data_IF_678135263342
#
_entry.id   IF_678135263342
#
_cell.length_a   1.000
_cell.length_b   1.000
_cell.length_c   1.000
_cell.angle_alpha   90.00
_cell.angle_beta   90.00
_cell.angle_gamma   90.00
#
_symmetry.space_group_name_H-M   'P 1'
#
loop_
_entity.id
_entity.type
_entity.pdbx_description
1 polymer ?
#
# COMPACT_ATOMS: atom_id res chain seq x y z
N UNK A 1 -7.01 7.08 30.06
CA UNK A 1 -5.82 6.68 29.69
C UNK A 1 -6.10 5.57 28.92
N UNK A 2 -5.96 5.25 27.56
CA UNK A 2 -6.06 3.90 26.71
C UNK A 2 -5.60 2.98 27.60
N UNK A 3 -6.45 2.08 27.56
CA UNK A 3 -6.33 0.49 28.45
C UNK A 3 -6.58 0.17 29.80
N UNK A 4 -7.32 1.74 30.32
CA UNK A 4 -7.55 1.72 31.82
C UNK A 4 -8.53 0.63 32.02
N UNK A 5 -7.86 -0.29 32.96
CA UNK A 5 -8.93 -1.34 33.42
C UNK A 5 -8.81 -2.33 32.65
N UNK A 6 -7.94 -2.98 31.88
CA UNK A 6 -7.62 -4.01 31.27
C UNK A 6 -6.28 -4.28 30.74
N UNK A 7 -5.15 -4.97 31.69
CA UNK A 7 -3.98 -5.37 31.52
C UNK A 7 -3.39 -4.96 30.50
N UNK A 8 -4.05 -6.39 29.54
CA UNK A 8 -2.94 -6.87 28.07
C UNK A 8 -3.12 -5.37 27.53
N UNK A 9 -3.71 -4.56 27.54
CA UNK A 9 -3.87 -3.14 26.82
C UNK A 9 -3.13 -2.48 27.13
N UNK A 10 -2.88 -2.33 28.69
CA UNK A 10 -2.29 -1.28 29.16
C UNK A 10 -0.78 -2.07 29.02
N UNK A 11 0.09 -2.88 28.94
CA UNK A 11 0.80 -3.71 28.45
C UNK A 11 1.62 -3.56 27.17
N UNK A 12 0.89 -3.60 25.75
CA UNK A 12 0.46 -3.08 24.85
C UNK A 12 -0.62 -2.29 23.98
N UNK A 13 -0.61 -1.11 24.62
CA UNK A 13 -1.33 -0.42 23.93
C UNK A 13 -1.93 -0.13 22.77
N UNK A 14 -0.73 -0.50 21.73
CA UNK A 14 -0.93 -0.24 20.29
C UNK A 14 -1.51 -1.16 19.65
N UNK A 15 -1.36 -2.66 20.05
CA UNK A 15 -2.59 -3.57 19.66
C UNK A 15 -4.08 -3.87 19.96
N UNK A 16 -4.15 -3.07 21.00
CA UNK A 16 -5.23 -2.84 21.39
C UNK A 16 -6.08 -1.67 20.76
N UNK A 17 -5.23 -1.08 20.12
CA UNK A 17 -6.01 0.68 19.59
C UNK A 17 -7.46 0.17 18.28
N UNK A 18 -7.04 -0.95 17.63
CA UNK A 18 -7.80 -1.42 16.81
C UNK A 18 -8.10 -2.43 16.49
N UNK A 19 -8.04 -3.28 17.58
CA UNK A 19 -8.25 -5.05 17.77
C UNK A 19 -9.38 -5.42 17.51
N UNK A 20 -9.31 -6.24 16.26
CA UNK A 20 -10.47 -7.19 16.26
C UNK A 20 -11.42 -8.44 17.39
N UNK A 21 -11.93 -9.27 16.98
CA UNK A 21 -12.44 -10.44 18.20
C UNK A 21 -10.94 -10.93 18.80
N UNK A 22 -10.96 -10.88 20.17
CA UNK A 22 -9.47 -11.66 20.68
C UNK A 22 -10.27 -11.96 21.98
N UNK A 23 -9.69 -12.68 22.76
CA UNK A 23 -9.98 -13.54 24.06
C UNK A 23 -9.89 -12.56 25.25
N UNK A 24 -11.04 -12.15 25.63
CA UNK A 24 -10.65 -11.45 26.59
C UNK A 24 -9.85 -11.31 27.69
N UNK A 25 -9.67 -12.25 28.45
CA UNK A 25 -8.82 -13.24 29.25
C UNK A 25 -7.21 -13.70 28.93
N UNK A 26 -7.08 -13.57 28.29
CA UNK A 26 -5.55 -13.62 27.39
C UNK A 26 -4.77 -12.24 26.80
N UNK A 27 -5.99 -11.49 26.12
CA UNK A 27 -5.64 -10.52 24.94
C UNK A 27 -5.52 -10.77 23.56
N UNK A 28 -5.34 -12.62 23.44
CA UNK A 28 -4.94 -12.99 21.86
C UNK A 28 -6.04 -12.92 21.04
N UNK A 29 -5.26 -12.98 20.00
CA UNK A 29 -6.51 -13.08 18.60
C UNK A 29 -6.20 -14.17 17.94
N UNK A 30 -6.96 -14.76 17.41
CA UNK A 30 -7.06 -16.10 16.30
C UNK A 30 -5.87 -15.75 15.46
N UNK A 31 -4.90 -16.55 15.11
CA UNK A 31 -4.43 -16.21 14.16
C UNK A 31 -5.10 -16.07 12.40
N UNK A 32 -5.02 -15.19 12.12
CA UNK A 32 -5.15 -14.91 10.51
C UNK A 32 -5.11 -16.16 9.56
N UNK A 33 -6.04 -16.78 8.58
CA UNK A 33 -5.33 -17.84 8.06
C UNK A 33 -4.59 -17.14 7.03
N UNK A 34 -5.02 -15.67 6.57
CA UNK A 34 -4.06 -15.03 5.20
C UNK A 34 -3.30 -13.44 5.59
N UNK A 35 -1.97 -13.67 5.77
CA UNK A 35 -1.70 -12.33 6.02
C UNK A 35 -2.19 -11.31 4.99
N UNK A 36 -2.06 -9.95 5.99
CA UNK A 36 -3.11 -8.37 5.42
C UNK A 36 -1.79 -8.16 4.69
N UNK A 37 -2.25 -7.07 3.52
CA UNK A 37 -1.60 -6.17 2.79
C UNK A 37 -0.22 -5.54 3.65
N UNK A 38 -0.69 -5.12 4.97
CA UNK A 38 0.07 -4.25 5.74
C UNK A 38 1.21 -5.32 6.63
N UNK A 39 0.63 -6.44 6.58
CA UNK A 39 1.78 -7.29 6.79
C UNK A 39 2.75 -7.52 5.86
N UNK A 40 2.77 -8.33 4.92
CA UNK A 40 3.05 -8.08 3.81
C UNK A 40 4.13 -6.97 3.56
N UNK A 41 3.94 -5.86 3.27
CA UNK A 41 4.27 -4.68 3.48
C UNK A 41 5.34 -4.46 4.06
N UNK A 42 5.30 -4.83 5.64
CA UNK A 42 6.22 -4.31 6.83
C UNK A 42 7.13 -5.50 6.63
N UNK A 43 7.01 -6.71 6.74
CA UNK A 43 7.82 -7.89 6.18
C UNK A 43 9.02 -7.37 5.09
N UNK A 44 8.23 -6.95 3.77
CA UNK A 44 8.96 -7.05 2.72
C UNK A 44 9.67 -5.89 2.66
N UNK A 45 9.32 -5.10 2.55
CA UNK A 45 10.14 -3.54 3.04
C UNK A 45 11.67 -4.00 4.14
N UNK A 46 10.87 -4.33 5.14
CA UNK A 46 12.34 -4.98 6.25
C UNK A 46 13.44 -5.55 5.49
N UNK A 47 12.19 -6.85 4.90
CA UNK A 47 14.01 -7.55 3.95
C UNK A 47 14.31 -6.96 3.03
N UNK A 48 13.91 -6.13 2.16
CA UNK A 48 14.43 -5.31 1.30
C UNK A 48 15.67 -4.17 1.70
N UNK A 49 15.19 -3.54 2.48
CA UNK A 49 15.98 -2.55 3.50
C UNK A 49 17.05 -3.30 4.38
N UNK A 50 16.91 -4.51 4.25
CA UNK A 50 18.49 -5.81 5.12
C UNK A 50 19.06 -5.36 4.55
N UNK A 51 18.84 -5.32 2.94
CA UNK A 51 20.10 -5.49 1.43
C UNK A 51 20.31 -4.03 0.94
N UNK A 52 19.56 -3.20 1.27
CA UNK A 52 19.69 -1.89 0.49
C UNK A 52 19.69 -0.74 2.05
N UNK A 53 20.87 -0.39 2.14
CA UNK A 53 20.98 0.71 3.09
C UNK A 53 20.42 2.47 2.94
N UNK A 54 20.04 2.58 1.70
CA UNK A 54 19.67 3.54 1.37
C UNK A 54 17.83 3.72 1.48
N UNK A 55 17.22 2.42 1.97
CA UNK A 55 15.76 2.31 1.76
C UNK A 55 15.51 2.83 4.00
N UNK A 56 14.82 4.05 3.92
CA UNK A 56 14.00 4.26 5.24
C UNK A 56 12.58 4.79 5.15
N UNK A 57 11.72 4.41 5.94
CA UNK A 57 10.64 4.50 6.18
C UNK A 57 9.69 5.46 7.31
N UNK A 58 8.83 6.45 6.48
CA UNK A 58 8.54 7.48 7.13
C UNK A 58 6.93 7.24 7.60
N UNK A 59 6.57 7.66 8.92
CA UNK A 59 5.12 7.34 9.17
C UNK A 59 4.39 8.17 9.90
N UNK A 60 2.94 8.53 9.78
CA UNK A 60 2.46 9.66 10.91
C UNK A 60 1.80 9.14 12.07
N UNK A 61 2.21 8.49 13.15
CA UNK A 61 1.79 7.72 14.50
C UNK A 61 0.91 6.45 13.92
N UNK A 62 1.04 5.51 12.65
CA UNK A 62 0.68 4.55 12.30
C UNK A 62 1.21 3.13 12.13
N UNK A 63 2.46 3.07 12.92
CA UNK A 63 3.36 2.06 12.81
C UNK A 63 2.75 0.10 12.88
N UNK A 64 1.56 0.18 13.84
CA UNK A 64 0.98 -0.79 13.90
C UNK A 64 0.03 -1.33 12.91
N UNK A 65 -0.31 -0.53 12.59
CA UNK A 65 -1.77 -0.37 11.50
C UNK A 65 -1.14 -0.32 9.66
N UNK A 66 -0.12 -0.17 9.32
CA UNK A 66 0.67 -0.04 8.34
C UNK A 66 1.60 -1.21 8.25
N UNK A 67 1.86 -1.99 9.05
CA UNK A 67 2.48 -2.76 9.59
C UNK A 67 4.81 -3.17 9.98
N UNK A 68 5.05 -1.72 9.55
CA UNK A 68 5.71 -0.65 10.02
C UNK A 68 6.45 -1.36 11.33
N UNK A 69 5.85 -1.63 12.31
CA UNK A 69 6.10 -2.26 13.41
C UNK A 69 7.62 -3.61 13.34
N UNK A 70 7.27 -3.94 12.24
CA UNK A 70 8.56 -5.08 11.91
C UNK A 70 9.50 -4.12 11.44
N UNK A 71 9.52 -3.21 10.97
CA UNK A 71 10.43 -2.53 10.28
C UNK A 71 11.31 -1.81 11.45
N UNK A 72 10.30 -1.39 12.48
CA UNK A 72 11.08 -0.58 13.81
C UNK A 72 11.72 -1.24 14.91
N UNK A 73 10.88 -2.70 14.62
CA UNK A 73 11.18 -3.13 15.87
C UNK A 73 12.89 -4.63 15.47
N UNK A 74 13.15 -4.17 14.23
CA UNK A 74 14.05 -4.39 13.52
C UNK A 74 15.57 -4.15 14.15
N UNK A 75 16.67 -4.85 14.44
CA UNK A 75 17.71 -4.50 14.72
C UNK A 75 18.59 -3.80 14.00
N UNK A 76 18.49 -4.34 12.88
CA UNK A 76 19.57 -4.05 11.64
C UNK A 76 18.74 -2.89 10.39
N UNK A 77 17.75 -2.59 10.83
CA UNK A 77 17.14 -1.95 9.95
C UNK A 77 16.09 -0.20 10.44
N UNK A 78 16.10 -0.55 12.11
CA UNK A 78 15.44 0.35 12.47
C UNK A 78 15.60 1.89 12.92
N UNK A 79 17.05 2.21 13.13
CA UNK A 79 17.78 3.47 12.56
C UNK A 79 17.09 4.44 11.35
N UNK A 80 16.75 3.60 10.68
CA UNK A 80 16.25 4.41 9.41
C UNK A 80 14.39 4.33 9.57
N UNK A 81 13.74 4.29 10.59
CA UNK A 81 12.81 4.29 10.75
C UNK A 81 12.33 5.11 11.63
N UNK A 82 11.34 6.43 10.56
CA UNK A 82 10.60 7.40 11.25
C UNK A 82 9.15 7.46 11.45
N UNK A 83 8.55 8.08 12.93
CA UNK A 83 7.76 8.51 13.04
C UNK A 83 7.50 9.24 14.00
N UNK A 84 7.25 10.83 12.98
CA UNK A 84 6.68 12.13 12.94
C UNK A 84 5.85 12.51 13.82
N UNK A 85 4.91 11.83 14.67
CA UNK A 85 3.71 12.03 15.35
C UNK A 85 2.77 11.95 14.03
N UNK A 86 1.18 12.41 14.36
CA UNK A 86 0.12 12.96 13.15
C UNK A 86 0.91 14.61 12.80
N UNK A 87 1.59 14.03 11.78
CA UNK A 87 1.94 15.32 10.75
C UNK A 87 2.25 14.57 10.03
N UNK A 88 1.49 14.66 8.84
CA UNK A 88 1.41 14.01 7.52
C UNK A 88 1.91 15.27 6.82
N UNK A 89 1.96 16.18 6.58
CA UNK A 89 2.80 17.33 5.77
C UNK A 89 4.22 16.97 6.14
N UNK A 90 4.76 17.15 7.52
CA UNK A 90 5.83 17.24 7.85
C UNK A 90 6.23 15.71 7.49
N UNK A 91 5.62 14.75 7.44
CA UNK A 91 5.94 13.56 6.72
C UNK A 91 6.49 13.21 5.43
N UNK A 92 5.56 14.14 4.84
CA UNK A 92 5.63 14.51 3.05
C UNK A 92 7.34 15.10 3.22
N UNK A 93 7.20 16.42 4.21
CA UNK A 93 8.59 17.12 3.41
C UNK A 93 9.72 16.19 4.46
N UNK A 94 9.38 15.21 5.03
CA UNK A 94 11.19 14.78 5.45
C UNK A 94 11.13 13.68 5.33
N UNK A 95 10.20 13.40 4.14
CA UNK A 95 10.55 12.04 3.01
C UNK A 95 11.29 13.06 1.65
N UNK A 96 11.32 14.51 1.48
CA UNK A 96 11.64 15.37 0.37
C UNK A 96 13.20 15.20 0.54
N UNK A 97 13.16 16.01 1.98
CA UNK A 97 15.30 15.74 2.58
C UNK A 97 15.81 14.75 2.21
N UNK A 98 14.96 13.54 2.52
CA UNK A 98 16.18 12.35 2.58
C UNK A 98 16.08 12.04 0.97
N UNK A 99 14.95 12.06 0.50
CA UNK A 99 15.06 11.82 -1.02
C UNK A 99 16.34 13.05 -1.77
N UNK A 100 16.28 14.29 -1.64
CA UNK A 100 17.46 15.05 -1.95
C UNK A 100 18.90 14.65 -1.46
N UNK A 101 18.93 13.71 -0.68
CA UNK A 101 19.90 13.39 0.06
C UNK A 101 20.39 11.78 -0.69
N UNK A 102 19.71 11.07 -1.67
CA UNK A 102 19.64 10.09 -2.11
C UNK A 102 19.27 8.44 -1.69
N UNK A 103 18.45 8.84 -0.25
CA UNK A 103 17.67 8.04 0.40
C UNK A 103 16.39 7.63 -0.84
N UNK A 104 15.94 6.28 -0.35
CA UNK A 104 14.27 6.01 -0.90
C UNK A 104 13.84 5.82 0.05
N UNK A 105 12.72 7.08 0.37
CA UNK A 105 12.28 7.36 1.20
C UNK A 105 10.61 6.66 1.16
N UNK A 106 10.38 6.00 1.91
CA UNK A 106 8.77 4.97 1.87
C UNK A 106 8.07 5.55 2.61
N UNK A 107 6.90 6.80 2.35
CA UNK A 107 6.68 7.45 2.92
C UNK A 107 5.13 6.90 3.30
N UNK A 108 4.55 6.66 4.25
CA UNK A 108 3.70 5.23 4.65
C UNK A 108 2.40 6.00 5.48
N UNK A 109 1.01 6.26 4.84
CA UNK A 109 0.58 6.46 5.60
C UNK A 109 -1.38 6.18 5.05
N UNK A 110 -1.85 6.15 5.98
CA UNK A 110 -3.75 5.83 5.61
C UNK A 110 -3.93 6.69 4.46
N UNK A 111 -4.54 6.06 3.37
CA UNK A 111 -5.06 7.16 2.02
C UNK A 111 -6.07 8.16 2.69
N UNK A 112 -6.84 8.35 3.33
CA UNK A 112 -7.49 9.03 3.94
C UNK A 112 -6.65 9.93 4.36
N UNK A 113 -5.51 9.79 5.27
CA UNK A 113 -5.00 11.01 5.82
C UNK A 113 -3.74 11.71 5.24
N UNK A 114 -3.22 10.92 3.84
CA UNK A 114 -2.36 11.72 3.33
C UNK A 114 -3.10 12.55 2.69
N UNK A 115 -4.51 13.01 2.56
CA UNK A 115 -5.46 14.19 1.95
C UNK A 115 -4.58 15.50 2.80
N UNK A 116 -4.33 15.50 4.06
CA UNK A 116 -3.59 16.39 4.99
C UNK A 116 -2.01 16.90 3.97
N UNK A 117 -1.89 16.29 3.59
CA UNK A 117 -0.17 16.28 2.61
C UNK A 117 -0.23 16.61 1.09
N UNK A 118 -1.65 16.53 0.92
CA UNK A 118 -2.07 16.87 -0.50
C UNK A 118 -1.15 18.43 -1.49
N UNK A 119 -1.32 19.22 -0.70
CA UNK A 119 0.09 20.59 -0.91
C UNK A 119 1.18 19.83 -1.55
N UNK A 120 1.81 19.52 -0.36
CA UNK A 120 3.01 18.89 -0.15
C UNK A 120 3.47 17.68 -1.69
N UNK A 121 2.39 16.75 -1.80
CA UNK A 121 2.21 16.09 -2.31
C UNK A 121 2.64 16.78 -4.28
N UNK A 122 1.94 17.75 -4.45
CA UNK A 122 2.41 18.59 -5.78
C UNK A 122 3.57 19.44 -5.36
N UNK A 123 3.44 19.95 -4.57
CA UNK A 123 4.29 21.65 -5.21
C UNK A 123 5.91 20.77 -4.29
N UNK A 124 5.81 19.53 -3.49
CA UNK A 124 7.39 19.69 -2.38
C UNK A 124 7.80 18.18 -3.45
N UNK A 125 6.96 16.99 -3.64
CA UNK A 125 7.33 16.29 -4.65
C UNK A 125 6.99 16.28 -6.07
N UNK A 126 5.55 16.39 -6.26
CA UNK A 126 5.42 16.10 -7.55
C UNK A 126 6.29 17.21 -8.26
N UNK A 127 6.20 18.16 -8.47
CA UNK A 127 6.48 19.46 -9.11
C UNK A 127 8.61 19.06 -9.25
N UNK A 128 8.66 19.04 -7.96
CA UNK A 128 10.22 18.63 -8.18
C UNK A 128 10.67 17.28 -8.55
N UNK A 129 10.27 16.30 -8.84
CA UNK A 129 9.97 15.58 -9.26
C UNK A 129 10.71 14.66 -8.59
N UNK A 130 10.83 14.56 -6.92
CA UNK A 130 11.37 13.60 -6.33
C UNK A 130 11.04 12.14 -6.08
N UNK A 131 12.20 11.46 -5.78
CA UNK A 131 11.92 9.63 -6.26
C UNK A 131 11.25 9.53 -4.82
N UNK A 132 10.44 10.27 -4.01
CA UNK A 132 9.56 9.54 -3.08
C UNK A 132 8.77 8.40 -3.12
N UNK A 133 8.41 7.50 -2.34
CA UNK A 133 7.64 6.18 -2.64
C UNK A 133 6.84 6.11 -1.69
N UNK A 134 5.28 6.66 -1.86
CA UNK A 134 4.03 6.33 -1.60
C UNK A 134 3.56 5.93 -1.38
N UNK A 135 3.31 4.96 0.19
CA UNK A 135 2.68 3.60 0.00
C UNK A 135 1.39 3.91 0.94
N UNK A 136 0.09 3.83 0.43
CA UNK A 136 -1.50 4.53 0.73
C UNK A 136 -2.07 3.51 1.66
N UNK A 137 -2.15 2.75 2.88
CA UNK A 137 -2.63 1.87 3.30
C UNK A 137 -4.43 2.47 3.45
N UNK A 138 -4.83 1.21 3.40
CA UNK A 138 -6.54 1.71 3.23
C UNK A 138 -7.29 2.17 2.78
N UNK A 139 -6.54 1.88 1.27
CA UNK A 139 -7.45 2.16 -0.21
C UNK A 139 -8.68 1.98 -0.01
N UNK A 140 -9.89 2.60 -0.48
CA UNK A 140 -10.94 2.30 -0.74
C UNK A 140 -11.88 2.44 0.67
N UNK A 141 -13.05 1.13 0.97
CA UNK A 141 -13.87 0.72 1.92
C UNK A 141 -13.00 0.15 3.12
N UNK A 142 -12.96 0.83 4.16
CA UNK A 142 -11.74 0.37 5.20
C UNK A 142 -12.98 -0.50 6.30
N UNK A 143 -14.13 -0.92 5.96
CA UNK A 143 -14.87 -1.58 6.64
C UNK A 143 -14.99 -1.11 8.47
N UNK A 144 -14.57 -2.32 9.32
CA UNK A 144 -14.83 -1.73 10.44
C UNK A 144 -14.07 -0.49 11.14
N UNK A 145 -13.06 0.04 10.19
CA UNK A 145 -12.32 1.66 10.58
C UNK A 145 -13.43 2.98 10.73
N UNK A 146 -14.72 2.26 9.63
CA UNK A 146 -15.25 3.40 9.35
C UNK A 146 -15.12 4.44 8.88
N UNK A 147 -16.40 5.43 8.81
CA UNK A 147 -16.06 6.27 7.61
C UNK A 147 -15.29 7.40 7.28
N UNK A 148 -14.94 7.83 8.70
CA UNK A 148 -13.54 8.25 8.30
C UNK A 148 -12.37 7.66 7.77
N UNK A 149 -12.11 6.93 8.01
CA UNK A 149 -10.67 5.50 7.61
C UNK A 149 -11.06 5.17 5.75
N UNK A 150 -12.31 5.77 5.07
CA UNK A 150 -12.25 5.54 3.67
C UNK A 150 -11.20 6.16 2.88
N UNK A 151 -10.31 5.35 2.34
CA UNK A 151 -9.45 6.15 1.10
C UNK A 151 -10.59 6.18 0.05
N UNK A 152 -11.21 7.13 -0.45
CA UNK A 152 -11.92 7.16 -1.64
C UNK A 152 -11.08 8.69 -2.56
N UNK A 153 -10.66 8.99 -2.14
CA UNK A 153 -10.24 10.38 -2.78
C UNK A 153 -8.65 10.35 -3.33
N UNK A 154 -8.29 9.30 -2.84
CA UNK A 154 -6.60 9.65 -3.40
C UNK A 154 -6.14 9.29 -4.82
N UNK A 155 -7.53 8.46 -5.41
CA UNK A 155 -7.60 8.11 -6.93
C UNK A 155 -7.37 9.99 -7.88
N UNK A 156 -8.69 10.05 -7.23
CA UNK A 156 -8.88 11.57 -7.85
C UNK A 156 -7.64 12.71 -7.49
N UNK A 157 -7.11 12.72 -6.68
CA UNK A 157 -6.34 14.38 -6.46
C UNK A 157 -4.87 13.71 -6.66
N UNK A 158 -4.77 12.63 -6.75
CA UNK A 158 -2.92 11.97 -7.28
C UNK A 158 -3.19 12.05 -8.78
N UNK A 159 -4.14 11.62 -9.39
CA UNK A 159 -3.60 11.45 -10.74
C UNK A 159 -3.59 12.67 -11.29
N UNK A 160 -4.16 13.99 -10.60
CA UNK A 160 -3.85 15.05 -11.48
C UNK A 160 -2.09 16.18 -11.02
N UNK A 161 -1.85 15.32 -10.31
CA UNK A 161 0.09 15.72 -10.06
C UNK A 161 0.94 15.09 -10.52
N UNK A 162 1.62 16.33 -11.34
CA UNK A 162 2.57 15.77 -12.32
C UNK A 162 3.63 14.56 -12.07
N UNK A 163 4.57 14.00 -12.77
CA UNK A 163 5.34 13.31 -12.65
C UNK A 163 4.68 11.86 -12.03
N UNK A 164 3.87 11.81 -10.94
CA UNK A 164 3.60 10.51 -10.35
C UNK A 164 3.45 9.28 -11.25
N UNK A 165 4.13 8.04 -10.68
CA UNK A 165 3.76 6.75 -11.49
C UNK A 165 2.56 6.04 -9.72
N UNK A 166 1.05 5.76 -10.56
CA UNK A 166 0.36 5.25 -9.77
C UNK A 166 0.07 4.03 -9.55
N UNK A 167 -0.30 3.39 -8.66
CA UNK A 167 -0.51 1.72 -8.82
C UNK A 167 -1.76 1.10 -8.15
N UNK A 168 -1.88 0.13 -8.20
CA UNK A 168 -2.60 -0.84 -7.61
C UNK A 168 -2.75 -2.47 -7.93
N UNK A 169 -2.14 -3.06 -6.65
CA UNK A 169 -2.37 -4.56 -7.38
C UNK A 169 -3.45 -5.02 -7.43
N UNK A 170 -3.57 -6.33 -7.17
CA UNK A 170 -4.48 -7.37 -7.45
C UNK A 170 -4.82 -8.29 -7.09
N UNK A 171 -3.25 -8.33 -6.54
CA UNK A 171 -2.92 -9.57 -5.31
C UNK A 171 -1.46 -9.20 -4.89
N UNK A 172 -1.25 -9.90 -3.61
CA UNK A 172 -0.23 -9.77 -2.76
C UNK A 172 0.71 -10.42 -3.81
N UNK A 173 0.95 -10.85 -4.83
CA UNK A 173 2.21 -11.49 -5.48
C UNK A 173 2.64 -10.11 -6.43
N UNK A 174 1.79 -9.82 -7.02
CA UNK A 174 1.60 -8.48 -7.78
C UNK A 174 2.16 -7.37 -6.37
N UNK A 175 1.28 -7.48 -5.49
CA UNK A 175 1.85 -6.12 -4.02
C UNK A 175 3.39 -6.13 -4.40
N UNK A 176 4.08 -7.10 -3.72
CA UNK A 176 5.27 -7.72 -3.58
C UNK A 176 6.60 -6.64 -4.77
N UNK A 177 6.15 -7.50 -6.18
CA UNK A 177 5.95 -7.04 -7.23
C UNK A 177 6.28 -5.42 -7.69
N UNK A 178 5.50 -4.54 -7.41
CA UNK A 178 5.07 -3.24 -7.39
C UNK A 178 6.31 -2.63 -6.20
N UNK A 179 6.20 -3.28 -4.90
CA UNK A 179 7.32 -2.59 -3.55
C UNK A 179 8.58 -2.90 -4.76
N UNK A 180 8.74 -4.06 -5.66
CA UNK A 180 10.49 -4.13 -5.86
C UNK A 180 10.12 -2.99 -7.10
N UNK A 181 9.41 -3.21 -7.49
CA UNK A 181 9.34 -2.34 -8.60
C UNK A 181 9.59 -0.46 -8.31
N UNK A 182 9.16 -0.22 -6.63
CA UNK A 182 9.38 1.41 -6.15
C UNK A 182 10.88 1.08 -5.85
N UNK A 183 11.52 0.26 -5.13
CA UNK A 183 12.84 -0.03 -5.05
C UNK A 183 13.80 0.64 -5.68
N UNK A 184 13.42 0.17 -6.93
CA UNK A 184 14.55 0.22 -8.29
C UNK A 184 14.01 1.14 -8.90
N UNK A 185 13.21 2.38 -8.75
CA UNK A 185 12.28 3.90 -9.36
C UNK A 185 12.87 4.60 -8.95
N UNK A 186 14.23 5.81 -9.66
CA UNK A 186 14.69 6.77 -8.93
C UNK A 186 14.65 7.75 -9.67
N UNK A 187 13.16 8.15 -10.50
CA UNK A 187 13.38 8.75 -11.78
C UNK A 187 11.90 9.71 -11.46
N UNK A 188 11.31 9.63 -10.29
CA UNK A 188 10.72 10.14 -10.00
C UNK A 188 9.62 9.62 -8.87
N UNK A 189 8.74 10.54 -8.58
CA UNK A 189 7.37 10.10 -7.51
C UNK A 189 6.83 8.64 -7.75
N UNK A 190 6.41 7.77 -7.37
CA UNK A 190 5.97 6.62 -7.05
C UNK A 190 5.45 6.13 -6.14
N UNK A 191 3.75 5.58 -6.14
CA UNK A 191 3.06 5.37 -5.37
C UNK A 191 2.10 4.23 -5.74
N UNK A 192 2.05 3.22 -4.19
CA UNK A 192 1.12 2.09 -4.59
C UNK A 192 -0.14 2.59 -3.82
N UNK A 193 -1.07 2.10 -3.61
CA UNK A 193 -2.58 2.03 -3.04
C UNK A 193 -3.07 0.50 -3.09
N UNK A 194 -3.24 0.09 -1.58
CA UNK A 194 -3.78 -0.91 -1.29
C UNK A 194 -5.09 -1.08 -0.32
N UNK A 195 -5.64 -1.93 -0.16
CA UNK A 195 -7.11 -2.11 0.93
C UNK A 195 -6.63 -2.68 2.14
N UNK A 196 -7.32 -2.40 3.37
CA UNK A 196 -7.31 -3.13 4.57
C UNK A 196 -7.36 -4.17 4.53
N UNK A 197 -7.05 -5.25 5.28
CA UNK A 197 -6.82 -6.74 5.44
C UNK A 197 -6.17 -7.45 4.58
N UNK A 198 -6.97 -8.72 4.37
CA UNK A 198 -6.13 -9.59 3.35
C UNK A 198 -6.78 -9.33 2.31
N UNK A 199 -5.79 -10.18 1.09
CA UNK A 199 -5.58 -10.27 -0.55
C UNK A 199 -7.00 -11.27 -0.58
N UNK A 200 -6.69 -12.03 -1.59
CA UNK A 200 -7.04 -13.49 -2.14
C UNK A 200 -6.44 -14.89 -1.63
N UNK A 201 -5.48 -14.36 -1.29
CA UNK A 201 -4.09 -15.51 -0.84
C UNK A 201 -3.29 -15.77 -1.54
N UNK A 202 -3.33 -14.93 -2.74
CA UNK A 202 -1.67 -15.69 -3.58
C UNK A 202 -0.65 -15.44 -2.78
N UNK A 203 0.37 -16.48 -2.83
CA UNK A 203 1.25 -16.74 -2.21
C UNK A 203 2.65 -16.07 -3.03
N UNK A 204 2.93 -14.76 -2.23
CA UNK A 204 4.18 -14.37 -3.40
C UNK A 204 4.94 -15.12 -3.46
N UNK A 205 5.62 -14.45 -4.49
CA UNK A 205 6.72 -15.40 -4.93
C UNK A 205 8.32 -14.71 -3.86
N UNK A 206 8.95 -15.52 -3.98
CA UNK A 206 10.63 -15.27 -3.87
C UNK A 206 11.46 -14.30 -3.91
N UNK A 207 11.58 -14.19 -5.22
CA UNK A 207 12.00 -13.15 -6.11
C UNK A 207 11.25 -12.80 -6.75
N UNK A 208 10.80 -11.16 -6.27
CA UNK A 208 10.21 -10.04 -7.15
C UNK A 208 10.84 -9.81 -8.37
N UNK A 209 9.77 -9.59 -9.55
CA UNK A 209 9.85 -8.85 -10.67
C UNK A 209 9.97 -7.14 -10.67
N UNK A 210 10.45 -6.68 -11.80
CA UNK A 210 10.37 -5.08 -11.74
C UNK A 210 8.98 -5.49 -12.92
N UNK A 211 7.97 -4.13 -12.68
CA UNK A 211 7.02 -4.56 -13.47
C UNK A 211 7.40 -2.87 -14.21
N UNK A 212 6.96 -3.42 -15.88
CA UNK A 212 7.20 -1.93 -16.53
C UNK A 212 6.27 -1.67 -16.79
N UNK A 213 6.51 0.35 -16.31
CA UNK A 213 5.97 1.11 -15.85
C UNK A 213 4.64 1.02 -16.96
N UNK A 214 3.78 1.52 -16.90
CA UNK A 214 2.20 2.12 -17.58
C UNK A 214 1.99 0.59 -18.09
N UNK A 215 2.42 -0.66 -17.61
CA UNK A 215 2.13 -1.47 -18.91
C UNK A 215 0.74 -2.26 -17.68
N UNK A 216 -0.01 -2.43 -18.74
CA UNK A 216 -1.36 -3.65 -18.06
C UNK A 216 -0.88 -5.14 -18.64
N UNK A 217 -1.70 -5.92 -17.75
CA UNK A 217 -1.80 -7.37 -17.70
C UNK A 217 -2.89 -7.79 -18.21
N UNK A 218 -2.49 -8.79 -19.89
CA UNK A 218 -4.22 -9.27 -20.68
C UNK A 218 -3.99 -10.55 -19.53
N UNK A 219 -5.48 -10.58 -19.27
CA UNK A 219 -5.53 -12.22 -18.64
C UNK A 219 -5.29 -13.19 -19.77
N UNK A 220 -7.04 -12.60 -20.28
CA UNK A 220 -7.82 -13.27 -21.29
C UNK A 220 -8.04 -12.48 -22.21
N UNK A 221 -7.86 -12.53 -23.91
CA UNK A 221 -8.12 -11.68 -24.62
C UNK A 221 -9.40 -12.57 -25.81
N UNK A 222 -10.09 -11.40 -25.80
CA UNK A 222 -11.68 -11.55 -26.13
C UNK A 222 -12.34 -11.04 -27.15
N UNK A 223 -13.38 -10.79 -28.35
CA UNK A 223 -14.06 -9.81 -28.85
C UNK A 223 -15.23 -9.18 -28.84
N UNK A 224 -16.38 -9.73 -27.66
CA UNK A 224 -17.33 -9.22 -27.43
C UNK A 224 -17.38 -7.83 -26.36
N UNK A 225 -16.82 -8.54 -25.27
CA UNK A 225 -16.92 -7.44 -24.42
C UNK A 225 -15.50 -7.80 -23.11
N UNK A 226 -14.80 -6.17 -22.59
CA UNK A 226 -13.85 -6.08 -22.46
C UNK A 226 -14.10 -5.58 -20.50
N UNK A 227 -13.39 -6.14 -19.98
CA UNK A 227 -13.33 -6.37 -18.64
C UNK A 227 -12.09 -5.49 -17.74
N UNK A 228 -12.24 -4.43 -17.36
CA UNK A 228 -10.96 -4.10 -16.93
C UNK A 228 -10.92 -4.18 -15.52
N UNK A 229 -10.52 -5.05 -14.51
CA UNK A 229 -10.40 -4.85 -12.84
C UNK A 229 -9.02 -4.15 -12.28
N UNK A 230 -9.61 -3.33 -11.70
CA UNK A 230 -8.14 -2.74 -10.60
C UNK A 230 -8.01 -3.50 -9.48
N UNK A 231 -6.93 -3.37 -8.88
CA UNK A 231 -6.69 -3.88 -7.82
C UNK A 231 -7.79 -5.06 -7.17
N UNK A 232 -8.12 -4.52 -6.20
CA UNK A 232 -9.17 -6.22 -5.41
C UNK A 232 -10.12 -6.23 -5.69
N UNK A 233 -11.05 -5.01 -6.39
CA UNK A 233 -11.81 -5.67 -7.34
C UNK A 233 -11.81 -6.53 -9.01
N UNK A 234 -10.52 -6.79 -9.00
CA UNK A 234 -10.11 -7.70 -10.35
C UNK A 234 -10.70 -9.37 -9.88
N UNK A 235 -10.71 -10.05 -8.40
CA UNK A 235 -11.13 -11.49 -8.26
C UNK A 235 -12.83 -11.35 -9.31
N UNK A 236 -13.94 -9.80 -8.50
CA UNK A 236 -14.69 -9.78 -8.85
C UNK A 236 -15.29 -9.50 -10.87
N UNK A 237 -13.85 -9.36 -11.09
CA UNK A 237 -14.14 -9.55 -12.62
C UNK A 237 -13.81 -10.43 -13.03
N UNK A 238 -12.92 -11.61 -12.84
CA UNK A 238 -12.63 -12.62 -12.91
C UNK A 238 -13.78 -13.67 -12.85
N UNK A 239 -14.71 -13.66 -11.75
CA UNK A 239 -15.65 -13.92 -11.69
C UNK A 239 -16.32 -13.86 -12.48
N UNK A 240 -16.90 -12.36 -12.73
CA UNK A 240 -17.91 -11.76 -13.99
C UNK A 240 -17.54 -12.61 -15.16
N UNK A 241 -16.27 -12.33 -15.33
CA UNK A 241 -15.80 -13.08 -16.55
C UNK A 241 -16.56 -14.40 -16.76
N UNK A 242 -16.16 -15.57 -16.04
CA UNK A 242 -16.45 -16.94 -16.42
C UNK A 242 -18.06 -16.78 -16.08
N UNK A 243 -18.82 -15.94 -15.68
CA UNK A 243 -20.19 -16.07 -15.33
C UNK A 243 -20.81 -15.60 -17.21
N UNK A 244 -19.57 -14.80 -17.77
CA UNK A 244 -20.03 -14.03 -19.65
C UNK A 244 -19.66 -15.09 -20.40
N UNK A 245 -18.74 -15.90 -19.88
CA UNK A 245 -18.34 -16.96 -20.81
C UNK A 245 -19.13 -18.07 -20.68
N UNK A 246 -20.08 -18.44 -19.53
CA UNK A 246 -20.97 -19.67 -19.52
C UNK A 246 -22.06 -19.09 -20.46
N UNK A 247 -22.27 -17.87 -20.72
CA UNK A 247 -23.52 -17.38 -21.52
C UNK A 247 -23.42 -16.91 -22.91
N UNK A 248 -21.85 -17.61 -23.65
CA UNK A 248 -21.90 -17.65 -24.80
C UNK A 248 -20.94 -16.58 -25.41
N UNK A 249 -20.36 -15.29 -24.45
CA UNK A 249 -19.64 -14.12 -24.43
C UNK A 249 -18.44 -14.42 -24.82
N UNK A 250 -17.20 -13.89 -25.96
CA UNK A 250 -15.71 -13.84 -26.28
C UNK A 250 -15.37 -12.55 -25.61
N UNK A 251 -15.14 -13.06 -23.83
CA UNK A 251 -14.48 -11.95 -23.10
C UNK A 251 -13.03 -11.88 -23.24
N UNK A 252 -12.39 -10.30 -23.62
CA UNK A 252 -11.11 -9.93 -22.44
C UNK A 252 -11.10 -9.61 -21.27
N UNK A 253 -10.39 -9.95 -20.42
CA UNK A 253 -10.06 -9.73 -19.08
C UNK A 253 -8.91 -8.91 -18.57
N UNK A 254 -8.60 -7.81 -18.51
CA UNK A 254 -7.55 -6.38 -18.14
C UNK A 254 -7.15 -6.53 -16.68
N UNK A 255 -5.86 -6.24 -16.49
CA UNK A 255 -5.62 -6.18 -14.82
C UNK A 255 -4.72 -4.88 -15.25
N UNK A 256 -5.51 -3.60 -15.03
CA UNK A 256 -4.90 -2.40 -15.74
C UNK A 256 -3.20 -1.97 -14.69
N UNK A 257 -3.12 -2.67 -13.74
CA UNK A 257 -1.90 -2.22 -12.13
C UNK A 257 -1.50 -0.90 -12.40
N UNK A 258 -1.85 -0.27 -13.49
CA UNK A 258 -1.57 1.24 -13.40
C UNK A 258 -2.85 2.36 -13.54
N UNK A 259 -3.02 3.55 -12.22
CA UNK A 259 -3.72 4.12 -12.38
C UNK A 259 -3.02 5.21 -12.93
N UNK A 260 -1.85 5.40 -13.15
CA UNK A 260 -1.33 6.43 -13.90
C UNK A 260 0.07 6.15 -13.97
N UNK A 261 0.80 5.98 -15.38
CA UNK A 261 0.14 5.94 -16.40
C UNK A 261 -0.69 4.97 -16.78
N UNK A 262 -2.06 5.13 -17.52
CA UNK A 262 -2.69 4.31 -18.45
C UNK A 262 -1.55 3.56 -19.32
N UNK A 263 -2.14 2.35 -19.45
CA UNK A 263 -1.39 1.36 -20.91
C UNK A 263 -2.49 2.08 -22.06
N UNK A 264 -1.69 2.67 -23.02
CA UNK A 264 -2.67 2.76 -24.07
C UNK A 264 -2.50 2.19 -25.36
N UNK A 265 -1.74 0.79 -25.26
CA UNK A 265 -1.35 0.59 -26.44
C UNK A 265 -2.69 -1.26 -26.84
#
# INVERSE_FOLDING_TARGET
EKGHGYKPALEKPDKFHGLGKYKIETGETDPASTPTYSQIYGEKLTEFAKKDDSIAVITAAMPGGTGLAAFRDSKEVSDRYFDVGIAEEHAALFSCGLAIQNFKPFLTIYSTFMQRAFDMLIHDIGIQNLPVRICMDRAGLSGDDGPTHHGLFDIGYLRHVPNFIFMQPKDEDEFVDMLWTMTNHDSGPIAVRYPRGAGPGVKPKENPEIIDIGKAEIIKSGSDVGLIGLGHLFEMAEKTCSVLEEKGHSVSLINPRFIKPIDSS
#
